data_IF_715585408884
#
_entry.id   IF_715585408884
#
_cell.length_a   1.000
_cell.length_b   1.000
_cell.length_c   1.000
_cell.angle_alpha   90.00
_cell.angle_beta   90.00
_cell.angle_gamma   90.00
#
_symmetry.space_group_name_H-M   'P 1'
#
loop_
_entity.id
_entity.type
_entity.pdbx_description
1 polymer ?
#
# COMPACT_ATOMS: atom_id res chain seq x y z
N UNK A 1 17.54 -15.14 29.97
CA UNK A 1 17.39 -13.88 28.57
C UNK A 1 17.00 -14.79 27.32
N UNK A 2 15.50 -15.15 26.41
CA UNK A 2 15.72 -15.89 25.33
C UNK A 2 15.90 -14.95 24.22
N UNK A 3 17.05 -15.35 23.19
CA UNK A 3 16.79 -14.29 22.54
C UNK A 3 16.02 -14.73 20.95
N UNK A 4 15.08 -13.99 20.40
CA UNK A 4 14.71 -14.81 18.87
C UNK A 4 15.85 -13.98 17.87
N UNK A 5 16.44 -15.16 17.01
CA UNK A 5 17.54 -14.73 15.65
C UNK A 5 16.72 -15.41 14.89
N UNK A 6 16.12 -13.56 13.77
CA UNK A 6 15.83 -13.90 12.98
C UNK A 6 16.35 -14.08 11.25
N UNK A 7 16.47 -14.73 10.73
CA UNK A 7 17.78 -14.92 9.06
C UNK A 7 16.18 -14.93 7.97
N UNK A 8 16.88 -13.53 7.32
CA UNK A 8 16.31 -13.63 6.33
C UNK A 8 16.68 -14.52 5.15
N UNK A 9 16.53 -14.99 4.29
CA UNK A 9 17.30 -15.70 2.94
C UNK A 9 17.53 -14.39 1.78
N UNK A 10 18.71 -14.52 1.41
CA UNK A 10 18.94 -13.07 0.44
C UNK A 10 18.61 -13.42 -1.06
N UNK A 11 18.29 -15.05 -1.01
CA UNK A 11 17.70 -14.98 -2.81
C UNK A 11 16.45 -15.72 -2.45
N UNK A 12 15.70 -15.81 -1.70
CA UNK A 12 14.52 -16.68 -1.56
C UNK A 12 13.32 -16.03 -0.74
N UNK A 13 12.34 -16.14 -0.81
CA UNK A 13 11.07 -16.01 0.01
C UNK A 13 11.07 -16.36 1.00
N UNK A 14 12.01 -16.34 2.11
CA UNK A 14 12.15 -17.37 3.23
C UNK A 14 13.20 -16.64 4.74
N UNK A 15 11.70 -16.71 5.56
CA UNK A 15 13.08 -16.37 6.70
C UNK A 15 13.03 -17.16 7.79
N UNK A 16 14.01 -17.64 8.47
CA UNK A 16 14.03 -19.11 9.42
C UNK A 16 14.39 -18.12 10.86
N UNK A 17 13.69 -18.66 11.85
CA UNK A 17 13.71 -18.26 13.01
C UNK A 17 13.98 -19.35 14.02
N UNK A 18 15.46 -18.79 15.00
CA UNK A 18 15.73 -19.74 16.10
C UNK A 18 15.99 -18.83 17.28
N UNK A 19 15.74 -19.88 17.89
CA UNK A 19 15.55 -19.72 19.54
C UNK A 19 17.00 -19.61 20.46
N UNK A 20 17.81 -19.01 21.08
CA UNK A 20 18.72 -18.90 21.20
C UNK A 20 18.28 -18.85 23.12
N UNK A 21 17.98 -20.00 23.80
CA UNK A 21 18.17 -20.62 25.19
C UNK A 21 19.10 -19.57 26.05
N UNK A 22 18.78 -19.49 27.38
CA UNK A 22 19.85 -18.91 28.53
C UNK A 22 21.15 -19.82 28.84
N UNK A 23 21.09 -20.91 27.92
CA UNK A 23 22.61 -21.37 28.24
C UNK A 23 23.25 -21.56 26.18
N UNK A 24 22.66 -20.67 25.82
CA UNK A 24 23.23 -20.70 24.49
C UNK A 24 23.15 -21.69 23.29
N UNK A 25 22.27 -22.88 23.65
CA UNK A 25 21.67 -23.66 22.86
C UNK A 25 21.10 -22.72 21.53
N UNK A 26 21.15 -23.08 20.60
CA UNK A 26 20.09 -22.89 19.28
C UNK A 26 19.30 -23.74 19.23
N UNK A 27 17.75 -23.41 18.55
CA UNK A 27 16.84 -24.21 18.42
C UNK A 27 16.13 -23.41 17.18
N UNK A 28 15.80 -24.31 16.06
CA UNK A 28 14.92 -24.00 15.28
C UNK A 28 13.56 -23.82 15.51
N UNK A 29 12.59 -23.03 15.82
CA UNK A 29 11.58 -22.39 15.97
C UNK A 29 10.60 -22.16 14.88
N UNK A 30 10.42 -21.40 13.88
CA UNK A 30 9.38 -21.01 12.81
C UNK A 30 10.34 -21.01 11.74
N UNK A 31 9.75 -21.42 10.66
CA UNK A 31 10.17 -21.04 9.23
C UNK A 31 8.75 -20.27 8.68
N UNK A 32 8.93 -19.23 7.89
CA UNK A 32 8.06 -18.77 6.83
C UNK A 32 8.99 -18.80 5.84
N UNK A 33 7.49 -18.71 4.86
CA UNK A 33 8.11 -18.50 3.50
C UNK A 33 6.57 -18.79 2.41
N UNK A 34 6.98 -17.82 1.30
CA UNK A 34 6.10 -17.36 0.12
C UNK A 34 5.91 -18.69 -0.77
N UNK A 35 4.47 -19.07 -0.58
CA UNK A 35 4.55 -20.26 -1.60
C UNK A 35 3.75 -19.64 -3.18
N UNK A 36 3.00 -21.05 -3.40
CA UNK A 36 2.22 -20.66 -4.82
C UNK A 36 0.78 -20.29 -4.06
N UNK A 37 0.52 -20.25 -3.18
CA UNK A 37 -0.89 -20.13 -2.53
C UNK A 37 -0.66 -19.35 -1.08
N UNK A 38 -0.03 -18.88 -0.38
CA UNK A 38 -0.05 -17.78 0.17
C UNK A 38 1.13 -17.96 1.37
N UNK A 39 1.49 -17.31 2.23
CA UNK A 39 2.57 -17.10 3.28
C UNK A 39 2.65 -18.64 4.14
N UNK A 40 3.40 -19.41 3.86
CA UNK A 40 3.22 -20.44 4.74
C UNK A 40 3.94 -20.44 6.19
N UNK A 41 3.52 -20.45 7.52
CA UNK A 41 3.73 -20.71 8.38
C UNK A 41 4.28 -21.77 9.39
N UNK A 42 5.31 -22.36 8.94
CA UNK A 42 5.67 -23.71 9.64
C UNK A 42 6.21 -23.24 11.58
N UNK A 43 5.49 -23.84 12.04
CA UNK A 43 5.75 -23.67 13.67
C UNK A 43 6.48 -25.14 13.96
N UNK A 44 7.97 -25.04 14.41
CA UNK A 44 8.52 -26.18 14.99
C UNK A 44 8.52 -26.65 16.47
N UNK A 45 8.22 -25.56 16.90
CA UNK A 45 7.82 -25.85 18.20
C UNK A 45 6.57 -26.24 19.08
N UNK A 46 6.49 -27.18 19.48
CA UNK A 46 5.04 -27.77 20.02
C UNK A 46 4.41 -29.35 19.37
N UNK A 47 3.08 -29.03 19.28
CA UNK A 47 2.58 -29.82 17.99
C UNK A 47 2.68 -28.83 16.67
N UNK A 48 3.08 -29.36 15.76
CA UNK A 48 3.27 -29.17 14.50
C UNK A 48 2.14 -28.34 13.79
N UNK A 49 2.51 -27.02 14.38
CA UNK A 49 1.11 -25.66 13.61
C UNK A 49 1.49 -25.04 12.36
N UNK A 50 0.86 -25.71 11.05
CA UNK A 50 1.20 -25.42 9.77
C UNK A 50 -0.49 -24.24 9.53
N UNK A 51 0.25 -23.34 9.65
CA UNK A 51 -1.04 -22.54 8.65
C UNK A 51 -0.37 -21.59 7.61
N UNK A 52 -1.51 -20.97 6.90
CA UNK A 52 -1.23 -20.19 5.59
C UNK A 52 -2.10 -19.34 5.89
N UNK A 53 -1.13 -18.19 5.89
CA UNK A 53 -1.65 -16.60 5.39
C UNK A 53 -1.91 -15.84 4.10
N UNK A 54 -2.95 -15.27 3.84
CA UNK A 54 -2.89 -14.75 2.20
C UNK A 54 -1.97 -13.56 2.50
N UNK A 55 -1.17 -13.55 1.61
CA UNK A 55 -0.53 -12.53 1.67
C UNK A 55 -0.89 -10.68 1.20
N UNK A 56 -0.18 -9.89 1.31
CA UNK A 56 -0.46 -8.42 1.01
C UNK A 56 0.29 -7.79 0.66
N UNK A 57 -0.10 -6.84 -0.22
CA UNK A 57 1.54 -5.94 -0.58
C UNK A 57 2.27 -5.43 0.35
N UNK A 58 2.17 -5.23 1.39
CA UNK A 58 3.15 -4.48 2.12
C UNK A 58 3.42 -6.09 3.08
N UNK A 59 4.40 -6.59 2.55
CA UNK A 59 4.77 -8.26 2.74
C UNK A 59 5.37 -8.26 3.80
N UNK A 60 6.22 -7.46 4.03
CA UNK A 60 7.40 -6.89 5.05
C UNK A 60 6.70 -6.80 6.47
N UNK A 61 5.37 -6.28 6.81
CA UNK A 61 4.67 -5.80 7.79
C UNK A 61 4.12 -7.21 8.30
N UNK A 62 3.67 -8.25 7.16
CA UNK A 62 2.91 -8.78 7.40
C UNK A 62 3.83 -10.14 8.00
N UNK A 63 5.03 -10.65 7.26
CA UNK A 63 6.12 -11.50 7.92
C UNK A 63 6.47 -10.91 9.58
N UNK A 64 6.71 -9.95 9.57
CA UNK A 64 7.14 -8.89 10.72
C UNK A 64 6.44 -9.13 12.10
N UNK A 65 5.08 -9.17 11.60
CA UNK A 65 3.66 -8.95 12.92
C UNK A 65 3.75 -10.49 13.22
N UNK A 66 3.72 -11.45 12.38
CA UNK A 66 4.22 -12.79 12.53
C UNK A 66 5.12 -13.45 13.47
N UNK A 67 6.25 -12.83 13.10
CA UNK A 67 7.63 -12.93 13.91
C UNK A 67 6.94 -12.40 15.45
N UNK A 68 6.72 -11.47 15.60
CA UNK A 68 6.58 -10.27 16.94
C UNK A 68 5.23 -11.11 17.79
N UNK A 69 4.44 -11.59 16.93
CA UNK A 69 3.26 -13.04 17.48
C UNK A 69 4.08 -13.80 18.27
N UNK A 70 4.86 -14.45 18.00
CA UNK A 70 5.51 -15.75 18.38
C UNK A 70 6.39 -14.99 18.92
N UNK A 71 7.45 -14.07 19.39
CA UNK A 71 8.06 -13.25 19.82
C UNK A 71 6.93 -13.48 21.69
N UNK A 72 6.11 -12.81 21.61
CA UNK A 72 5.14 -12.33 22.60
C UNK A 72 4.52 -14.08 22.88
N UNK A 73 4.25 -14.98 22.05
CA UNK A 73 4.09 -16.46 22.90
C UNK A 73 5.04 -16.58 23.80
N UNK A 74 6.01 -16.87 23.05
CA UNK A 74 7.36 -17.27 23.41
C UNK A 74 7.80 -16.50 25.07
N UNK A 75 7.78 -15.35 25.28
CA UNK A 75 7.88 -14.36 26.12
C UNK A 75 9.40 -14.27 25.90
N UNK A 76 9.28 -13.87 25.30
CA UNK A 76 11.36 -12.81 24.28
C UNK A 76 11.62 -12.11 24.49
N UNK A 77 12.64 -11.72 25.29
CA UNK A 77 13.36 -10.41 25.39
C UNK A 77 13.83 -9.76 24.43
N UNK A 78 14.48 -10.30 23.78
CA UNK A 78 15.00 -9.25 22.29
C UNK A 78 15.23 -10.41 21.10
N UNK A 79 14.41 -9.56 19.73
CA UNK A 79 14.54 -9.87 18.55
C UNK A 79 15.82 -9.40 17.98
N UNK A 80 16.46 -10.22 17.00
CA UNK A 80 17.85 -9.72 16.30
C UNK A 80 17.77 -10.62 15.24
N UNK A 81 17.71 -9.19 14.48
CA UNK A 81 17.75 -9.47 12.85
C UNK A 81 18.74 -9.83 11.79
N UNK A 82 18.80 -10.51 11.13
CA UNK A 82 19.93 -10.55 10.10
C UNK A 82 19.71 -10.92 8.86
N UNK A 83 20.19 -10.61 7.56
CA UNK A 83 20.20 -10.90 6.19
C UNK A 83 21.41 -11.11 5.82
N UNK A 84 21.10 -12.79 5.01
CA UNK A 84 22.41 -13.41 4.44
C UNK A 84 23.38 -13.72 5.67
N UNK A 85 24.40 -14.48 4.56
CA UNK A 85 25.36 -15.07 5.91
C UNK A 85 26.72 -14.25 6.48
N UNK A 86 26.13 -12.45 6.24
CA UNK A 86 26.92 -11.77 7.01
C UNK A 86 26.88 -11.51 8.79
N UNK A 87 27.48 -11.62 9.37
CA UNK A 87 27.53 -11.50 10.55
C UNK A 87 27.25 -10.44 11.01
N UNK A 88 26.78 -9.13 10.74
CA UNK A 88 26.14 -7.89 11.23
C UNK A 88 25.13 -8.03 11.65
N UNK A 89 24.78 -7.92 12.60
CA UNK A 89 23.01 -7.58 12.85
C UNK A 89 22.23 -6.67 12.36
N UNK A 90 21.48 -6.67 12.10
CA UNK A 90 20.65 -5.98 11.22
C UNK A 90 19.61 -4.84 12.44
N UNK A 91 19.27 -3.68 12.72
CA UNK A 91 18.55 -2.98 13.34
C UNK A 91 16.76 -3.04 12.79
N UNK A 92 16.44 -3.38 11.80
CA UNK A 92 15.63 -4.05 11.14
C UNK A 92 15.61 -5.52 10.36
N UNK A 93 14.29 -5.67 10.22
CA UNK A 93 14.01 -6.71 9.36
C UNK A 93 14.18 -6.44 7.83
N UNK A 94 15.33 -6.86 6.95
CA UNK A 94 15.36 -6.56 6.23
C UNK A 94 15.11 -8.18 4.88
N UNK A 95 13.96 -7.79 4.13
CA UNK A 95 13.68 -9.37 2.94
C UNK A 95 14.05 -9.05 2.16
N UNK A 96 14.56 -10.25 1.15
CA UNK A 96 14.73 -10.34 0.10
C UNK A 96 13.86 -9.93 -0.89
N UNK A 97 14.45 -9.85 -2.36
CA UNK A 97 13.46 -9.43 -3.27
C UNK A 97 12.47 -9.83 -4.15
N UNK A 98 12.77 -11.56 -3.42
CA UNK A 98 11.68 -12.39 -3.53
C UNK A 98 10.48 -12.10 -3.02
N UNK A 99 10.25 -11.50 -2.23
CA UNK A 99 9.24 -11.54 -1.22
C UNK A 99 8.66 -10.37 -1.89
N UNK A 100 9.20 -9.15 -2.82
CA UNK A 100 8.22 -7.90 -3.55
C UNK A 100 8.14 -8.29 -4.43
N UNK A 101 7.54 -9.38 -5.34
CA UNK A 101 7.37 -9.57 -6.45
C UNK A 101 5.77 -9.68 -6.61
N UNK A 102 5.20 -8.29 -6.23
CA UNK A 102 3.37 -8.11 -6.81
C UNK A 102 2.63 -8.85 -7.06
N UNK A 103 3.34 -8.88 -8.31
CA UNK A 103 2.50 -10.28 -9.22
C UNK A 103 2.18 -11.59 -8.66
N UNK A 104 3.66 -12.23 -7.82
CA UNK A 104 3.22 -13.25 -7.82
C UNK A 104 2.46 -13.32 -6.07
N UNK A 105 2.72 -12.22 -5.48
CA UNK A 105 2.12 -12.18 -4.22
C UNK A 105 0.12 -12.09 -4.35
N UNK A 106 0.15 -11.45 -5.64
CA UNK A 106 -1.40 -10.91 -5.90
C UNK A 106 -2.12 -12.42 -6.69
N UNK A 107 -1.37 -13.28 -7.30
CA UNK A 107 -1.75 -14.77 -7.67
C UNK A 107 -1.83 -15.29 -6.82
N UNK A 108 -1.07 -15.23 -5.54
CA UNK A 108 -1.24 -16.17 -4.41
C UNK A 108 -2.27 -15.86 -3.30
N UNK A 109 -2.19 -14.56 -3.09
CA UNK A 109 -3.32 -14.08 -2.61
C UNK A 109 -4.92 -14.93 -3.34
N UNK A 110 -4.82 -14.44 -4.98
CA UNK A 110 -6.33 -15.05 -5.53
C UNK A 110 -6.57 -16.32 -5.45
N UNK A 111 -5.55 -17.35 -5.62
CA UNK A 111 -5.12 -18.48 -4.75
C UNK A 111 -5.80 -18.87 -3.59
N UNK A 112 -4.89 -18.26 -2.59
CA UNK A 112 -5.56 -18.78 -1.38
C UNK A 112 -7.16 -18.53 -1.00
N UNK A 113 -7.47 -17.42 -1.85
CA UNK A 113 -9.01 -16.62 -1.49
C UNK A 113 -9.80 -18.15 -1.98
N UNK A 114 -9.65 -18.65 -3.17
CA UNK A 114 -10.53 -19.62 -3.94
C UNK A 114 -9.96 -20.60 -3.02
N UNK A 115 -8.77 -21.44 -2.69
CA UNK A 115 -8.97 -22.29 -1.67
C UNK A 115 -9.56 -22.69 -0.14
N UNK A 116 -9.35 -21.61 0.28
CA UNK A 116 -9.91 -21.03 1.88
C UNK A 116 -11.62 -21.08 1.40
N UNK A 117 -12.08 -20.76 0.27
CA UNK A 117 -13.40 -20.71 0.61
C UNK A 117 -14.38 -21.83 0.74
N UNK A 118 -15.64 -21.67 1.72
CA UNK A 118 -16.40 -22.89 2.00
C UNK A 118 -17.40 -22.85 1.35
N UNK A 119 -17.69 -22.94 0.14
CA UNK A 119 -18.55 -22.94 -0.90
C UNK A 119 -18.61 -24.05 -1.82
N UNK A 120 -19.81 -24.42 -1.84
CA UNK A 120 -20.40 -25.97 -2.51
C UNK A 120 -20.35 -25.48 -4.02
N UNK A 121 -19.38 -25.12 -4.94
CA UNK A 121 -19.55 -24.92 -6.60
C UNK A 121 -18.24 -26.11 -7.01
N UNK A 122 -18.76 -26.56 -8.29
CA UNK A 122 -17.79 -27.66 -9.05
C UNK A 122 -16.57 -26.37 -9.25
N UNK A 123 -16.74 -25.12 -9.65
CA UNK A 123 -15.49 -24.74 -10.40
C UNK A 123 -15.80 -22.75 -9.01
N UNK A 124 -14.55 -22.70 -8.36
CA UNK A 124 -14.83 -21.78 -7.71
C UNK A 124 -13.52 -20.77 -8.30
N UNK A 125 -13.56 -19.00 -8.25
CA UNK A 125 -13.02 -17.93 -8.69
C UNK A 125 -12.68 -17.66 -7.51
N UNK A 126 -11.55 -17.07 -6.86
CA UNK A 126 -10.87 -16.36 -6.02
C UNK A 126 -10.44 -15.06 -6.27
N UNK A 127 -11.04 -14.15 -7.16
CA UNK A 127 -10.88 -12.66 -6.83
C UNK A 127 -9.94 -11.92 -6.35
N UNK A 128 -8.87 -11.34 -6.23
CA UNK A 128 -8.62 -10.34 -5.37
C UNK A 128 -7.99 -8.98 -5.90
N UNK A 129 -8.58 -7.93 -5.00
CA UNK A 129 -8.27 -6.35 -5.53
C UNK A 129 -7.03 -6.13 -4.85
N UNK A 130 -6.07 -6.78 -5.22
CA UNK A 130 -4.39 -6.92 -4.84
C UNK A 130 -3.97 -5.28 -3.83
N UNK A 131 -4.04 -4.42 -5.40
CA UNK A 131 -3.50 -3.29 -4.60
C UNK A 131 -5.24 -2.10 -5.30
N UNK A 132 -4.88 -0.89 -5.72
CA UNK A 132 -5.76 -0.04 -6.24
C UNK A 132 -5.77 -0.40 -7.64
N UNK A 133 -4.08 -0.91 -8.59
CA UNK A 133 -4.31 -1.10 -9.75
C UNK A 133 -4.46 -2.01 -9.88
N UNK A 134 -3.76 -3.27 -9.21
CA UNK A 134 -3.86 -4.60 -9.52
C UNK A 134 -4.43 -5.60 -8.69
N UNK A 135 -5.33 -6.14 -10.27
CA UNK A 135 -6.32 -7.51 -9.52
C UNK A 135 -5.96 -8.89 -10.22
N UNK A 136 -6.31 -9.83 -9.57
CA UNK A 136 -5.33 -11.03 -9.94
C UNK A 136 -6.33 -12.09 -9.32
N UNK A 137 -6.54 -12.77 -9.89
CA UNK A 137 -8.16 -14.08 -10.08
C UNK A 137 -7.24 -15.55 -10.67
N UNK A 138 -7.58 -16.73 -9.80
CA UNK A 138 -7.34 -17.78 -9.77
C UNK A 138 -9.04 -18.71 -9.57
N UNK A 139 -8.64 -19.31 -10.80
CA UNK A 139 -9.84 -20.53 -10.70
C UNK A 139 -10.00 -21.52 -10.64
N UNK A 140 -10.03 -22.29 -9.80
CA UNK A 140 -9.79 -23.91 -9.38
C UNK A 140 -10.80 -24.61 -9.36
N UNK A 141 -11.02 -25.82 -9.82
CA UNK A 141 -12.22 -27.12 -9.67
C UNK A 141 -11.63 -27.41 -8.28
N UNK A 142 -13.22 -27.27 -8.04
CA UNK A 142 -13.14 -27.51 -6.11
C UNK A 142 -12.87 -29.22 -5.70
N UNK A 143 -13.19 -29.89 -6.78
CA UNK A 143 -12.68 -31.63 -6.30
C UNK A 143 -11.53 -31.60 -5.81
N UNK A 144 -10.58 -31.11 -6.42
CA UNK A 144 -9.25 -31.93 -6.39
C UNK A 144 -8.43 -30.50 -6.06
N UNK A 145 -9.06 -29.59 -6.22
CA UNK A 145 -8.04 -27.82 -5.76
C UNK A 145 -7.33 -27.49 -6.79
N UNK A 146 -7.64 -27.89 -7.89
CA UNK A 146 -6.21 -27.64 -9.05
C UNK A 146 -6.69 -26.50 -9.55
N UNK A 147 -5.35 -25.73 -9.98
CA UNK A 147 -5.48 -24.65 -10.38
C UNK A 147 -6.16 -24.09 -12.05
N UNK A 148 -6.90 -23.99 -12.45
CA UNK A 148 -7.18 -24.34 -14.41
C UNK A 148 -6.53 -22.91 -14.66
N UNK A 149 -7.02 -21.49 -14.19
CA UNK A 149 -6.17 -20.67 -14.89
C UNK A 149 -5.97 -19.44 -13.74
N UNK A 150 -5.15 -18.80 -14.26
CA UNK A 150 -4.90 -17.89 -13.09
C UNK A 150 -4.54 -16.35 -14.26
N UNK A 151 -5.09 -15.11 -13.45
CA UNK A 151 -5.25 -13.95 -14.32
C UNK A 151 -4.56 -12.84 -13.67
N UNK A 152 -4.06 -12.33 -14.50
CA UNK A 152 -3.59 -10.78 -13.22
C UNK A 152 -4.28 -9.49 -14.20
N UNK A 153 -5.05 -8.84 -14.01
CA UNK A 153 -5.08 -7.62 -14.30
C UNK A 153 -4.60 -6.33 -14.01
N UNK A 154 -3.91 -5.91 -14.69
CA UNK A 154 -2.89 -4.65 -14.04
C UNK A 154 -3.21 -3.59 -14.90
N UNK A 155 -4.13 -2.50 -14.27
CA UNK A 155 -4.12 -1.18 -14.42
C UNK A 155 -3.34 -0.14 -14.50
N UNK A 156 -2.09 -0.52 -13.59
CA UNK A 156 -1.52 0.91 -13.64
C UNK A 156 -0.49 1.00 -15.46
N UNK A 157 -1.23 0.40 -16.11
CA UNK A 157 -0.83 1.15 -17.81
C UNK A 157 -2.23 1.19 -18.47
N UNK A 158 -2.34 2.29 -19.60
CA UNK A 158 -3.05 2.26 -20.36
C UNK A 158 -3.00 2.04 -22.08
N UNK A 159 -3.62 0.78 -22.99
CA UNK A 159 -4.45 -0.08 -21.90
C UNK A 159 -3.65 -0.61 -21.41
N UNK A 160 -4.67 -1.19 -19.64
CA UNK A 160 -4.70 -2.05 -19.25
C UNK A 160 -4.17 -3.62 -19.38
N UNK A 161 -2.56 -3.61 -18.90
CA UNK A 161 -2.34 -5.23 -19.12
C UNK A 161 -3.05 -6.68 -18.64
N UNK A 162 -3.16 -7.57 -19.18
CA UNK A 162 -3.87 -8.93 -18.91
C UNK A 162 -2.88 -9.63 -18.99
N UNK A 163 -2.30 -10.65 -17.99
CA UNK A 163 -1.58 -11.81 -18.25
C UNK A 163 -2.15 -12.88 -17.87
N UNK A 164 -2.64 -14.42 -18.56
CA UNK A 164 -2.96 -15.12 -18.53
C UNK A 164 -2.06 -15.99 -18.19
N UNK A 165 -1.88 -16.98 -16.96
CA UNK A 165 -1.64 -18.02 -16.86
C UNK A 165 -2.15 -18.95 -16.78
N UNK A 166 -1.52 -20.76 -17.30
CA UNK A 166 -2.26 -21.53 -17.25
C UNK A 166 -1.99 -22.49 -16.00
N UNK A 167 -2.30 -23.88 -16.11
CA UNK A 167 -2.33 -24.99 -15.08
C UNK A 167 -0.82 -25.27 -14.72
N UNK A 168 0.10 -24.59 -15.32
CA UNK A 168 1.74 -25.10 -14.93
C UNK A 168 2.34 -23.68 -14.35
N UNK A 169 1.44 -22.50 -14.26
CA UNK A 169 1.84 -21.08 -13.84
C UNK A 169 2.84 -20.60 -14.60
N UNK A 170 2.75 -21.04 -15.87
CA UNK A 170 3.18 -20.43 -17.27
C UNK A 170 2.25 -19.36 -18.05
N UNK A 171 2.74 -17.99 -18.60
CA UNK A 171 2.03 -16.84 -19.35
C UNK A 171 2.18 -17.78 -20.80
N UNK A 172 0.65 -17.58 -20.64
CA UNK A 172 0.15 -18.42 -21.97
C UNK A 172 -0.10 -17.31 -23.15
N UNK A 173 -0.95 -16.43 -22.56
CA UNK A 173 -1.75 -15.35 -22.91
C UNK A 173 -0.93 -13.37 -22.48
N UNK A 174 -0.60 -13.03 -23.33
CA UNK A 174 -0.22 -11.19 -22.54
C UNK A 174 -0.79 -10.17 -23.51
N UNK A 175 -1.73 -9.59 -23.16
CA UNK A 175 -2.49 -8.99 -23.70
C UNK A 175 -2.92 -7.41 -23.52
N UNK A 176 -3.09 -6.43 -24.22
CA UNK A 176 -3.29 -4.98 -23.39
C UNK A 176 -4.99 -4.45 -24.07
N UNK A 177 -6.07 -4.68 -22.76
CA UNK A 177 -7.20 -4.07 -23.00
C UNK A 177 -7.80 -3.72 -21.90
N UNK A 178 -8.52 -2.60 -21.61
CA UNK A 178 -9.54 -2.21 -20.66
C UNK A 178 -10.79 -3.12 -20.57
N UNK A 179 -10.78 -3.48 -19.35
CA UNK A 179 -11.77 -4.41 -18.58
C UNK A 179 -12.69 -3.43 -17.91
N UNK A 180 -14.20 -3.18 -18.19
CA UNK A 180 -14.60 -2.38 -17.11
C UNK A 180 -15.47 -3.36 -16.02
N UNK A 181 -15.32 -4.57 -16.18
CA UNK A 181 -15.32 -5.57 -15.33
C UNK A 181 -14.90 -6.44 -14.99
N UNK A 182 -13.94 -6.55 -14.15
CA UNK A 182 -13.02 -7.66 -13.76
C UNK A 182 -13.87 -9.15 -13.61
N UNK A 183 -14.70 -8.73 -12.60
CA UNK A 183 -15.26 -10.47 -12.73
C UNK A 183 -16.32 -10.63 -13.82
N UNK A 184 -16.81 -9.71 -14.56
CA UNK A 184 -17.30 -10.53 -15.60
C UNK A 184 -16.59 -11.02 -16.74
N UNK A 185 -15.73 -10.57 -16.79
CA UNK A 185 -14.62 -10.74 -17.93
C UNK A 185 -13.87 -11.96 -17.10
N UNK A 186 -13.77 -12.50 -16.37
CA UNK A 186 -12.69 -13.57 -15.54
C UNK A 186 -14.42 -14.61 -15.80
N UNK A 187 -15.35 -14.57 -15.73
CA UNK A 187 -16.38 -15.57 -15.75
C UNK A 187 -16.45 -15.68 -17.32
N UNK A 188 -16.49 -14.69 -18.42
CA UNK A 188 -16.62 -15.53 -19.34
C UNK A 188 -15.52 -16.32 -20.25
N UNK A 189 -14.15 -16.43 -19.46
CA UNK A 189 -13.44 -17.47 -20.19
C UNK A 189 -13.68 -18.85 -19.46
N UNK A 190 -14.94 -19.38 -18.70
CA UNK A 190 -15.41 -20.46 -18.15
C UNK A 190 -16.90 -21.01 -19.48
N UNK A 191 -16.61 -21.87 -19.24
CA UNK A 191 -18.14 -22.67 -20.09
C UNK A 191 -19.08 -22.61 -19.38
N UNK A 192 -20.41 -21.93 -20.18
CA UNK A 192 -21.84 -21.15 -19.40
C UNK A 192 -22.57 -22.35 -18.90
N UNK A 193 -22.23 -23.45 -18.89
CA UNK A 193 -22.54 -24.99 -18.08
C UNK A 193 -21.53 -24.73 -16.84
N UNK A 194 -20.84 -24.49 -16.58
CA UNK A 194 -20.39 -24.46 -15.21
C UNK A 194 -21.02 -24.41 -14.08
N UNK A 195 -20.96 -24.36 -12.97
CA UNK A 195 -21.04 -24.58 -11.78
C UNK A 195 -20.04 -23.83 -10.92
N UNK A 196 -20.30 -22.74 -11.02
CA UNK A 196 -19.24 -21.28 -10.67
C UNK A 196 -19.48 -20.70 -9.48
N UNK A 197 -18.66 -20.60 -8.27
CA UNK A 197 -18.98 -19.77 -7.34
C UNK A 197 -17.96 -18.54 -7.80
N UNK A 198 -18.17 -17.45 -7.25
CA UNK A 198 -17.34 -16.48 -7.05
C UNK A 198 -16.62 -15.87 -5.65
N UNK A 199 -15.53 -15.44 -5.21
CA UNK A 199 -15.09 -15.30 -4.07
C UNK A 199 -14.39 -14.07 -4.15
N UNK A 200 -14.60 -12.90 -3.88
CA UNK A 200 -14.07 -11.44 -4.05
C UNK A 200 -13.28 -11.04 -3.01
N UNK A 201 -12.73 -11.27 -2.87
CA UNK A 201 -11.81 -10.02 -1.27
C UNK A 201 -10.65 -9.28 -1.82
N UNK A 202 -10.96 -7.67 -0.99
CA UNK A 202 -10.01 -7.04 -1.30
C UNK A 202 -8.42 -7.41 -0.13
N UNK A 203 -7.08 -6.96 -0.62
CA UNK A 203 -6.53 -6.46 0.20
C UNK A 203 -6.16 -5.38 -0.02
N UNK A 204 -6.96 -4.99 1.63
CA UNK A 204 -6.99 -3.45 2.16
C UNK A 204 -5.27 -3.37 2.33
N UNK A 205 -5.12 -2.19 2.00
CA UNK A 205 -3.93 -1.27 2.40
C UNK A 205 -3.44 -2.02 4.22
N UNK A 206 -2.40 -2.95 4.81
CA UNK A 206 -2.60 -2.91 5.86
C UNK A 206 -3.19 -1.59 6.52
N UNK A 207 -4.32 -1.56 7.60
CA UNK A 207 -4.28 -0.31 8.31
C UNK A 207 -3.10 0.05 8.85
N UNK A 208 -2.75 1.39 8.66
CA UNK A 208 -1.23 1.68 9.44
C UNK A 208 -1.25 1.46 11.11
N UNK A 209 0.05 0.46 11.77
CA UNK A 209 -0.30 0.45 13.13
C UNK A 209 -0.55 1.62 14.44
N UNK A 210 -0.99 2.25 14.93
CA UNK A 210 -1.04 3.59 15.63
C UNK A 210 0.29 3.16 16.27
N UNK A 211 1.33 4.48 16.68
CA UNK A 211 2.01 4.27 17.90
C UNK A 211 0.76 5.15 19.42
N UNK A 212 0.93 3.92 20.29
CA UNK A 212 0.42 4.79 21.57
C UNK A 212 1.70 5.31 22.16
N UNK A 213 0.68 6.69 23.03
CA UNK A 213 1.47 7.83 23.45
C UNK A 213 0.90 8.36 24.38
N UNK A 214 1.13 8.84 25.71
CA UNK A 214 0.94 9.40 26.99
C UNK A 214 1.26 10.94 26.85
N UNK A 215 0.17 11.47 26.97
CA UNK A 215 -0.16 12.64 27.35
C UNK A 215 0.60 13.11 28.63
N UNK A 216 0.71 14.34 28.89
CA UNK A 216 1.76 15.24 30.17
C UNK A 216 0.36 14.80 31.34
N UNK A 217 -0.68 14.37 30.74
CA UNK A 217 -1.76 14.55 32.10
C UNK A 217 -2.10 12.87 32.17
N UNK A 218 -1.13 12.00 31.84
CA UNK A 218 -1.04 10.37 31.82
C UNK A 218 -2.12 10.01 31.10
N UNK A 219 -2.72 10.48 29.87
CA UNK A 219 -4.01 9.95 29.30
C UNK A 219 -3.44 9.29 28.50
N UNK A 220 -3.78 8.14 27.33
CA UNK A 220 -2.83 7.48 26.42
C UNK A 220 -4.22 7.63 24.96
N UNK A 221 -3.53 7.76 24.24
CA UNK A 221 -3.92 7.74 22.72
C UNK A 221 -3.36 7.06 21.89
N UNK A 222 -3.75 7.01 20.65
CA UNK A 222 -3.15 6.30 19.48
C UNK A 222 -3.27 7.22 18.26
N UNK A 223 -1.76 7.12 17.98
CA UNK A 223 -1.32 8.30 17.01
C UNK A 223 -1.13 8.05 15.78
N UNK A 224 -1.14 8.48 14.61
CA UNK A 224 -0.52 8.25 13.69
C UNK A 224 -0.75 9.30 12.44
N UNK A 225 -0.14 9.09 11.59
CA UNK A 225 0.12 10.14 10.57
C UNK A 225 0.04 9.77 8.90
N UNK A 226 -1.18 9.74 8.42
CA UNK A 226 -1.15 9.13 7.12
C UNK A 226 -1.22 10.11 5.93
N UNK A 227 -0.45 10.23 4.89
CA UNK A 227 0.15 11.10 3.95
C UNK A 227 -0.68 10.32 2.85
N UNK A 228 -1.90 11.39 1.83
CA UNK A 228 -2.53 11.02 0.67
C UNK A 228 -1.68 12.59 -0.37
N UNK A 229 -1.45 12.25 -1.26
CA UNK A 229 -1.55 12.91 -2.19
C UNK A 229 -2.63 13.05 -3.59
N UNK A 230 -2.61 14.76 -4.22
CA UNK A 230 -3.54 14.38 -5.39
C UNK A 230 -2.33 15.02 -6.18
N UNK A 231 -2.65 14.50 -7.39
CA UNK A 231 -1.58 14.62 -8.34
C UNK A 231 -2.18 15.99 -9.52
N UNK A 232 -1.01 16.53 -10.28
CA UNK A 232 -1.76 17.48 -11.33
C UNK A 232 -0.81 17.56 -12.20
N UNK A 233 -0.79 17.49 -13.45
CA UNK A 233 -0.65 17.65 -14.75
C UNK A 233 -0.41 19.24 -15.20
N UNK A 234 0.73 19.54 -15.47
CA UNK A 234 0.93 20.91 -16.04
C UNK A 234 1.68 20.80 -17.60
N UNK A 235 1.12 20.57 -18.62
CA UNK A 235 1.95 20.42 -20.08
C UNK A 235 2.45 22.26 -19.98
N UNK A 236 4.19 22.14 -20.69
CA UNK A 236 4.86 22.85 -20.85
C UNK A 236 5.11 23.12 -22.47
N UNK A 237 5.34 24.42 -23.12
CA UNK A 237 5.94 24.31 -24.70
C UNK A 237 7.70 24.48 -24.65
N UNK A 238 8.01 24.85 -23.40
CA UNK A 238 9.18 25.21 -23.70
C UNK A 238 10.09 24.99 -22.13
N UNK A 239 11.59 24.61 -21.61
CA UNK A 239 12.32 24.96 -21.00
C UNK A 239 12.38 26.27 -20.37
N UNK A 240 12.34 27.27 -21.20
CA UNK A 240 12.07 28.54 -20.29
C UNK A 240 10.75 29.13 -19.33
N UNK A 241 10.10 28.31 -19.70
CA UNK A 241 8.20 28.11 -19.00
C UNK A 241 8.65 26.67 -18.09
N UNK A 242 9.23 25.92 -18.17
CA UNK A 242 9.64 25.33 -16.65
C UNK A 242 10.45 26.23 -15.75
N UNK A 243 11.48 26.81 -15.93
CA UNK A 243 12.18 27.91 -15.38
C UNK A 243 11.54 28.76 -14.40
N UNK A 244 9.90 29.53 -15.24
CA UNK A 244 9.16 30.35 -14.56
C UNK A 244 8.46 29.72 -14.10
N UNK A 245 7.79 28.36 -14.27
CA UNK A 245 6.57 27.24 -13.97
C UNK A 245 7.20 27.13 -12.31
N UNK A 246 8.86 26.80 -12.41
CA UNK A 246 9.06 26.35 -11.12
C UNK A 246 9.07 26.98 -9.62
N UNK A 247 8.92 28.71 -10.02
CA UNK A 247 8.31 29.32 -9.37
C UNK A 247 6.84 29.80 -9.07
N UNK A 248 6.00 29.55 -10.17
CA UNK A 248 4.61 29.48 -10.43
C UNK A 248 3.99 28.75 -8.96
N UNK A 249 3.85 28.50 -7.93
CA UNK A 249 3.47 27.82 -7.02
C UNK A 249 1.23 28.23 -7.70
N UNK A 250 0.82 27.00 -7.67
CA UNK A 250 -0.58 26.60 -7.82
C UNK A 250 -1.27 26.91 -6.53
N UNK A 251 -1.88 28.17 -6.18
CA UNK A 251 -2.14 28.44 -4.79
C UNK A 251 -3.42 27.68 -4.58
N UNK A 252 -3.45 27.11 -3.72
CA UNK A 252 -4.90 26.53 -2.89
C UNK A 252 -5.81 27.58 -2.61
N UNK A 253 -6.94 27.59 -2.63
CA UNK A 253 -7.86 28.69 -2.73
C UNK A 253 -8.92 28.10 -1.31
N UNK A 254 -9.33 28.47 -0.50
CA UNK A 254 -10.60 27.90 0.40
C UNK A 254 -9.95 26.72 1.21
N UNK A 255 -8.60 27.01 1.81
CA UNK A 255 -8.57 25.78 2.43
C UNK A 255 -9.64 24.73 3.40
N UNK A 256 -9.74 25.70 4.21
CA UNK A 256 -10.76 25.73 5.08
C UNK A 256 -12.45 24.95 4.51
N UNK A 257 -12.60 25.35 3.48
CA UNK A 257 -13.57 24.53 2.80
C UNK A 257 -13.41 22.77 2.84
N UNK A 258 -11.85 23.06 1.75
CA UNK A 258 -11.07 21.86 1.19
C UNK A 258 -10.82 20.64 2.12
N UNK A 259 -10.52 20.66 3.72
CA UNK A 259 -10.36 20.16 4.66
C UNK A 259 -11.68 19.76 5.53
N UNK A 260 -13.09 20.82 5.54
CA UNK A 260 -14.25 20.42 5.83
C UNK A 260 -14.91 19.07 4.71
N UNK A 261 -14.49 19.00 3.11
CA UNK A 261 -15.26 18.46 2.71
C UNK A 261 -14.11 16.94 2.71
N UNK A 262 -12.86 17.26 2.88
CA UNK A 262 -12.41 15.75 2.94
C UNK A 262 -12.46 14.74 4.05
N UNK A 263 -13.03 15.57 5.19
CA UNK A 263 -13.46 14.82 6.30
C UNK A 263 -14.94 14.71 5.78
N UNK A 264 -15.30 15.06 5.47
CA UNK A 264 -17.01 14.77 4.81
C UNK A 264 -17.14 13.28 4.10
N UNK A 265 -16.22 13.52 3.05
CA UNK A 265 -15.99 12.64 1.98
C UNK A 265 -15.77 11.15 2.54
N UNK A 266 -14.55 11.52 3.81
CA UNK A 266 -14.00 10.08 4.43
C UNK A 266 -14.99 9.80 5.97
N UNK A 267 -16.09 10.64 5.77
CA UNK A 267 -17.13 10.04 7.16
C UNK A 267 -16.10 10.58 8.71
N UNK A 268 -15.09 11.63 8.34
CA UNK A 268 -14.25 11.33 9.63
C UNK A 268 -14.35 12.71 10.81
N UNK A 269 -14.28 12.13 12.12
CA UNK A 269 -14.56 13.00 12.84
C UNK A 269 -13.45 14.60 12.96
N UNK A 270 -13.98 15.31 13.79
CA UNK A 270 -13.50 16.72 13.31
C UNK A 270 -12.77 16.71 14.91
N UNK A 271 -11.38 16.81 14.72
CA UNK A 271 -10.02 16.86 16.37
C UNK A 271 -10.56 17.59 17.26
N UNK A 272 -11.16 16.69 17.68
CA UNK A 272 -11.27 17.63 18.75
C UNK A 272 -10.30 16.99 20.65
N UNK A 273 -10.87 17.00 21.92
CA UNK A 273 -10.33 16.76 22.72
C UNK A 273 -10.25 15.59 23.24
N UNK A 274 -11.34 14.40 22.63
CA UNK A 274 -11.33 12.97 22.99
C UNK A 274 -10.92 12.09 21.46
N UNK A 275 -10.53 12.83 20.78
CA UNK A 275 -9.73 12.27 19.50
C UNK A 275 -10.70 12.84 18.56
N UNK A 276 -10.21 12.27 17.12
CA UNK A 276 -10.41 12.68 15.88
C UNK A 276 -9.69 13.11 14.73
N UNK A 277 -9.78 13.26 13.56
CA UNK A 277 -8.84 13.97 12.43
C UNK A 277 -8.69 15.36 12.21
N UNK A 278 -7.20 15.35 12.25
CA UNK A 278 -6.96 17.11 11.51
C UNK A 278 -6.42 16.87 10.37
N UNK A 279 -6.55 17.68 9.35
CA UNK A 279 -5.87 17.87 8.14
C UNK A 279 -5.37 18.66 7.70
N UNK A 280 -3.81 18.53 7.01
CA UNK A 280 -3.41 19.75 6.89
C UNK A 280 -2.91 20.25 5.27
N UNK A 281 -3.80 20.71 4.97
CA UNK A 281 -3.55 21.49 3.23
C UNK A 281 -2.56 22.26 3.32
N UNK A 282 -1.35 22.28 2.67
CA UNK A 282 -0.43 23.29 2.32
C UNK A 282 -1.11 24.65 1.33
N UNK A 283 0.12 25.30 1.45
CA UNK A 283 -0.36 26.51 0.74
C UNK A 283 -0.58 26.71 -0.90
N UNK A 284 0.60 25.51 -1.56
CA UNK A 284 0.52 25.63 -2.95
C UNK A 284 0.74 23.78 -3.04
N UNK A 285 0.73 23.56 -4.26
CA UNK A 285 1.13 22.71 -4.93
C UNK A 285 2.91 22.75 -4.63
N UNK A 286 3.29 21.35 -4.74
CA UNK A 286 4.92 21.28 -4.94
C UNK A 286 5.01 20.44 -6.33
N UNK A 287 5.98 21.03 -6.91
CA UNK A 287 6.93 20.33 -7.82
C UNK A 287 7.58 19.00 -7.53
N UNK A 288 7.60 17.48 -8.01
CA UNK A 288 8.11 16.65 -7.55
C UNK A 288 9.31 16.19 -6.89
N UNK A 289 10.26 17.10 -7.55
CA UNK A 289 11.80 17.31 -6.99
C UNK A 289 11.95 18.06 -5.65
N UNK A 290 10.49 19.06 -4.81
CA UNK A 290 10.48 19.58 -4.15
C UNK A 290 10.08 18.64 -3.09
N UNK A 291 8.94 17.84 -3.39
CA UNK A 291 8.28 16.96 -2.29
C UNK A 291 8.85 16.48 -1.11
N UNK A 292 10.59 15.68 -0.99
CA UNK A 292 11.02 15.42 0.03
C UNK A 292 10.87 16.62 1.26
N UNK A 293 11.66 18.03 0.42
CA UNK A 293 11.15 18.82 1.51
C UNK A 293 9.99 19.45 2.34
N UNK A 294 9.08 19.66 1.27
CA UNK A 294 8.14 19.84 1.93
C UNK A 294 7.38 18.76 2.73
N UNK A 295 7.41 17.48 2.46
CA UNK A 295 6.84 16.69 3.12
C UNK A 295 7.48 16.80 4.63
N UNK A 296 8.54 16.63 4.72
CA UNK A 296 9.71 16.89 6.29
C UNK A 296 9.54 18.10 7.15
N UNK A 297 9.18 19.36 5.99
CA UNK A 297 7.82 20.50 6.36
C UNK A 297 6.55 20.44 6.98
N UNK A 298 6.26 19.20 6.45
CA UNK A 298 4.66 18.89 6.69
C UNK A 298 4.64 18.13 8.17
N UNK A 299 5.64 17.11 8.25
CA UNK A 299 5.94 16.23 9.83
C UNK A 299 6.53 17.28 10.59
N UNK A 300 6.92 17.77 10.65
CA UNK A 300 7.14 19.26 11.44
C UNK A 300 6.45 19.84 11.61
N UNK A 301 5.35 20.23 10.88
CA UNK A 301 3.57 21.16 11.14
C UNK A 301 2.94 20.04 11.81
N UNK A 302 3.07 18.83 11.37
CA UNK A 302 2.13 17.76 12.39
C UNK A 302 3.36 17.40 13.43
N UNK A 303 3.83 17.16 14.03
CA UNK A 303 4.69 17.25 15.35
C UNK A 303 4.08 18.41 16.12
N UNK A 304 4.37 19.53 15.71
CA UNK A 304 4.05 20.67 16.33
C UNK A 304 2.47 20.77 16.74
N UNK A 305 1.66 20.41 15.86
CA UNK A 305 0.31 20.26 16.24
C UNK A 305 0.19 19.88 17.41
N UNK A 306 0.45 18.28 17.09
CA UNK A 306 0.35 17.04 18.20
C UNK A 306 1.27 17.46 19.55
N UNK A 307 2.18 18.22 19.64
CA UNK A 307 2.77 18.53 20.66
C UNK A 307 2.45 20.16 21.32
N UNK A 308 1.61 21.24 20.47
CA UNK A 308 1.52 22.29 21.24
C UNK A 308 -0.59 21.84 21.44
N UNK A 309 -1.06 20.83 21.36
CA UNK A 309 -2.26 20.68 21.36
C UNK A 309 -2.75 19.74 22.55
N UNK A 310 -1.97 18.54 22.09
CA UNK A 310 -1.94 17.28 23.29
C UNK A 310 -0.68 17.23 24.57
N UNK A 311 0.34 17.93 24.33
CA UNK A 311 1.21 17.68 24.87
C UNK A 311 2.37 16.14 24.34
N UNK A 312 1.83 15.37 23.24
CA UNK A 312 2.41 14.21 22.34
C UNK A 312 3.70 14.56 21.64
N UNK A 313 4.34 13.75 22.35
CA UNK A 313 5.97 13.47 21.47
C UNK A 313 5.87 11.94 21.09
N UNK A 314 6.28 11.58 19.70
CA UNK A 314 6.51 10.57 18.67
C UNK A 314 5.27 10.11 17.78
N UNK A 315 5.31 9.97 16.66
CA UNK A 315 4.19 9.58 15.96
C UNK A 315 4.58 8.85 15.10
N UNK A 316 3.83 8.30 13.89
CA UNK A 316 4.12 7.17 12.91
C UNK A 316 4.10 7.74 11.92
N UNK A 317 4.71 7.59 10.99
CA UNK A 317 4.03 8.38 9.63
C UNK A 317 4.11 7.42 8.80
N UNK A 318 2.79 7.25 7.99
CA UNK A 318 2.59 6.18 7.05
C UNK A 318 2.48 7.11 5.22
N UNK A 319 2.54 6.43 4.56
CA UNK A 319 2.73 7.29 2.63
C UNK A 319 3.07 7.87 2.64
N UNK A 320 4.62 7.83 3.04
CA UNK A 320 6.02 9.22 2.84
C UNK A 320 7.29 8.58 3.22
N UNK A 321 7.39 7.43 2.13
CA UNK A 321 8.58 6.68 2.20
C UNK A 321 9.32 7.57 1.64
N UNK A 322 10.61 7.65 2.54
CA UNK A 322 11.93 8.00 2.07
C UNK A 322 12.45 7.97 0.35
N UNK A 323 12.54 6.33 0.27
CA UNK A 323 12.77 5.65 -1.08
C UNK A 323 12.16 6.30 -1.75
N UNK A 324 11.18 5.98 -2.21
CA UNK A 324 9.86 6.51 -3.02
C UNK A 324 10.33 8.00 -3.22
N UNK A 325 10.22 9.02 -2.71
CA UNK A 325 10.35 10.37 -2.46
C UNK A 325 11.34 10.07 -3.39
N UNK A 326 12.91 9.41 -2.92
CA UNK A 326 13.69 10.08 -3.60
C UNK A 326 14.11 9.70 -5.19
N UNK A 327 13.22 7.87 -5.54
CA UNK A 327 13.18 8.09 -7.10
C UNK A 327 12.44 9.29 -7.58
N UNK A 328 11.50 9.35 -7.10
CA UNK A 328 10.42 10.47 -7.92
C UNK A 328 11.56 11.85 -8.11
N UNK A 329 12.25 12.36 -7.40
CA UNK A 329 13.31 13.73 -7.36
C UNK A 329 13.79 13.28 -8.33
N UNK A 330 14.31 11.90 -9.34
CA UNK A 330 15.49 11.38 -10.14
C UNK A 330 14.69 11.84 -11.59
N UNK A 331 13.60 11.67 -11.42
CA UNK A 331 12.60 11.45 -12.79
C UNK A 331 12.43 12.76 -13.51
N UNK A 332 12.79 12.55 -15.00
CA UNK A 332 12.92 13.50 -16.30
C UNK A 332 11.54 13.57 -16.33
N UNK A 333 11.47 15.16 -16.56
CA UNK A 333 10.01 15.70 -16.89
C UNK A 333 9.77 16.18 -18.55
N UNK A 334 10.63 15.35 -19.01
CA UNK A 334 11.34 15.78 -20.86
C UNK A 334 10.37 14.61 -21.72
N UNK A 335 9.51 15.24 -22.18
CA UNK A 335 8.70 14.58 -23.71
C UNK A 335 9.62 14.47 -24.71
N UNK A 336 9.84 16.18 -24.95
CA UNK A 336 10.34 16.17 -26.29
C UNK A 336 10.94 17.58 -26.63
N UNK A 337 12.05 17.31 -27.20
CA UNK A 337 12.63 18.96 -27.81
C UNK A 337 11.98 20.17 -27.56
N UNK A 338 10.36 19.97 -27.57
CA UNK A 338 9.95 21.45 -27.09
C UNK A 338 8.43 21.23 -26.12
N UNK A 339 8.47 19.63 -25.88
CA UNK A 339 7.38 19.63 -24.57
C UNK A 339 7.66 18.96 -23.35
N UNK A 340 7.10 19.69 -22.44
CA UNK A 340 7.23 19.14 -20.40
C UNK A 340 5.95 18.31 -20.20
N UNK A 341 6.07 17.80 -19.51
CA UNK A 341 5.42 17.56 -18.30
C UNK A 341 5.63 18.30 -17.08
N UNK A 342 4.78 19.04 -16.09
CA UNK A 342 5.36 18.95 -15.01
C UNK A 342 4.48 19.01 -14.37
N UNK A 343 4.77 17.67 -13.28
CA UNK A 343 3.94 16.74 -11.81
C UNK A 343 4.23 17.92 -10.96
N UNK A 344 2.60 17.89 -10.49
CA UNK A 344 2.42 19.08 -9.22
C UNK A 344 1.95 18.12 -8.51
N UNK A 345 2.82 18.06 -6.95
CA UNK A 345 2.15 17.19 -5.98
C UNK A 345 1.36 18.01 -4.87
N UNK A 346 0.07 17.49 -4.50
CA UNK A 346 -0.65 18.03 -3.18
C UNK A 346 -0.51 17.06 -2.34
N UNK A 347 1.08 17.15 -1.16
CA UNK A 347 0.74 16.38 -0.34
C UNK A 347 -0.26 16.56 0.99
N UNK A 348 -0.87 15.81 1.45
CA UNK A 348 -2.17 16.21 2.90
C UNK A 348 -2.03 15.36 3.74
N UNK A 349 -1.49 15.52 5.04
CA UNK A 349 -1.56 14.69 6.15
C UNK A 349 -2.56 14.85 6.89
N UNK A 350 -2.94 13.22 7.19
CA UNK A 350 -3.80 13.46 7.93
C UNK A 350 -3.71 12.55 9.25
N UNK A 351 -3.75 13.54 10.40
CA UNK A 351 -3.58 13.32 11.46
C UNK A 351 -4.40 12.74 12.25
N UNK A 352 -4.09 11.55 12.72
CA UNK A 352 -5.09 10.79 13.35
C UNK A 352 -4.65 10.87 14.90
N UNK A 353 -5.70 10.94 15.98
CA UNK A 353 -5.49 11.05 17.46
C UNK A 353 -6.82 10.43 17.98
N UNK A 354 -6.80 8.91 18.40
CA UNK A 354 -7.59 7.73 18.92
C UNK A 354 -7.91 7.75 20.56
N UNK A 355 -8.57 8.01 21.10
CA UNK A 355 -8.43 6.95 22.96
C UNK A 355 -8.24 5.45 22.41
N UNK A 356 -9.22 4.85 21.55
CA UNK A 356 -8.91 3.36 21.44
C UNK A 356 -8.19 2.76 19.72
N UNK A 357 -7.30 1.80 20.17
CA UNK A 357 -7.02 1.41 18.97
C UNK A 357 -8.07 1.56 17.60
N UNK A 358 -9.44 0.58 18.17
CA UNK A 358 -10.34 0.08 17.06
C UNK A 358 -10.63 1.58 16.70
N UNK A 359 -10.89 2.46 17.44
CA UNK A 359 -11.19 4.47 16.73
C UNK A 359 -10.37 4.40 15.76
N UNK A 360 -8.97 4.44 15.65
CA UNK A 360 -7.82 4.56 15.14
C UNK A 360 -7.78 4.00 13.88
N UNK A 361 -8.13 2.33 13.97
CA UNK A 361 -8.26 1.53 12.80
C UNK A 361 -9.15 1.80 11.94
N UNK A 362 -10.47 2.52 12.71
CA UNK A 362 -11.64 3.22 11.84
C UNK A 362 -11.26 3.97 11.03
N UNK A 363 -10.47 4.95 11.53
CA UNK A 363 -10.11 6.35 10.79
C UNK A 363 -9.59 5.97 9.77
N UNK A 364 -8.49 5.75 9.79
CA UNK A 364 -7.23 4.84 8.83
C UNK A 364 -7.86 3.95 7.81
N UNK A 365 -8.69 3.26 8.08
CA UNK A 365 -9.07 2.36 7.31
C UNK A 365 -10.37 3.45 5.85
N UNK A 366 -10.53 4.25 6.32
CA UNK A 366 -11.28 5.13 5.66
C UNK A 366 -10.56 6.16 5.07
N UNK A 367 -9.43 6.83 5.76
CA UNK A 367 -8.42 7.24 4.88
C UNK A 367 -7.66 6.69 3.55
N UNK A 368 -7.28 5.58 4.07
CA UNK A 368 -6.28 4.51 3.36
C UNK A 368 -7.65 3.95 1.64
N UNK A 369 -8.93 3.61 2.43
CA UNK A 369 -9.63 3.27 1.25
C UNK A 369 -10.22 4.22 -0.01
N UNK A 370 -10.17 5.61 0.97
CA UNK A 370 -10.37 6.64 -0.14
C UNK A 370 -11.97 7.22 0.26
N UNK A 371 -12.48 8.25 -0.35
CA UNK A 371 -14.07 7.66 -0.10
C UNK A 371 -14.97 7.32 -1.30
N UNK A 372 -15.97 7.29 -0.85
CA UNK A 372 -17.08 6.76 -2.15
C UNK A 372 -17.05 7.11 -3.77
N UNK A 373 -17.91 6.37 -4.38
CA UNK A 373 -17.77 6.96 -5.68
C UNK A 373 -18.31 8.30 -5.56
N UNK A 374 -19.64 8.42 -5.21
CA UNK A 374 -20.04 9.89 -5.02
C UNK A 374 -18.71 11.09 -4.49
N UNK A 375 -18.43 10.76 -3.25
CA UNK A 375 -17.54 11.30 -2.80
C UNK A 375 -16.19 11.68 -3.64
N UNK A 376 -15.76 11.14 -4.72
CA UNK A 376 -14.98 11.04 -5.67
C UNK A 376 -14.84 12.04 -6.94
N UNK A 377 -16.47 12.30 -7.14
CA UNK A 377 -17.22 13.30 -7.90
C UNK A 377 -17.16 14.45 -7.08
N UNK A 378 -17.71 14.30 -6.34
CA UNK A 378 -18.12 15.61 -5.29
C UNK A 378 -16.07 16.39 -4.99
N UNK A 379 -15.32 15.69 -4.92
CA UNK A 379 -13.87 15.85 -4.60
C UNK A 379 -13.04 16.42 -5.79
N UNK A 380 -13.36 15.73 -7.11
CA UNK A 380 -13.29 16.54 -8.70
C UNK A 380 -13.68 17.72 -8.66
N UNK A 381 -15.26 17.40 -8.24
CA UNK A 381 -15.73 19.18 -8.23
C UNK A 381 -15.08 20.72 -7.79
N UNK A 382 -14.61 19.71 -6.15
CA UNK A 382 -13.82 21.01 -5.25
C UNK A 382 -12.30 21.11 -6.04
N UNK A 383 -11.53 20.12 -6.18
CA UNK A 383 -10.13 20.01 -6.88
C UNK A 383 -10.61 21.72 -8.01
N UNK A 384 -11.37 21.36 -9.04
CA UNK A 384 -11.81 21.96 -10.51
C UNK A 384 -11.61 23.38 -9.84
N UNK A 385 -12.85 23.55 -9.12
CA UNK A 385 -12.86 25.01 -8.15
C UNK A 385 -12.04 25.46 -7.62
N UNK A 386 -11.36 24.90 -6.70
CA UNK A 386 -10.20 25.04 -5.47
C UNK A 386 -8.80 25.09 -5.50
N UNK A 387 -8.26 24.17 -6.72
CA UNK A 387 -6.81 24.06 -7.40
C UNK A 387 -6.53 24.46 -9.01
N UNK A 388 -7.07 23.80 -9.67
CA UNK A 388 -7.34 23.63 -11.26
C UNK A 388 -7.48 22.62 -11.84
N UNK A 389 -8.37 22.58 -13.09
CA UNK A 389 -8.15 21.47 -14.02
C UNK A 389 -7.24 20.44 -14.22
N UNK A 390 -6.07 21.16 -14.14
CA UNK A 390 -4.99 20.14 -14.46
C UNK A 390 -4.86 19.16 -12.83
N UNK A 391 -5.90 19.08 -12.35
CA UNK A 391 -5.93 17.60 -11.00
C UNK A 391 -6.50 17.09 -11.26
N UNK A 392 -5.98 15.73 -10.69
CA UNK A 392 -7.22 14.45 -10.51
C UNK A 392 -7.91 14.38 -9.64
N UNK A 393 -9.19 14.16 -9.42
CA UNK A 393 -9.98 14.19 -8.72
C UNK A 393 -9.97 12.67 -7.52
N UNK A 394 -8.89 12.10 -7.13
CA UNK A 394 -8.31 10.80 -6.39
C UNK A 394 -7.47 11.13 -5.48
N UNK A 395 -7.75 10.98 -4.31
CA UNK A 395 -7.00 10.62 -3.13
C UNK A 395 -5.96 9.40 -3.16
N UNK A 396 -4.83 9.79 -3.65
CA UNK A 396 -3.79 8.46 -4.14
C UNK A 396 -2.55 8.52 -3.05
N UNK A 397 -1.70 7.27 -2.80
CA UNK A 397 -0.79 7.02 -2.86
C UNK A 397 0.08 7.46 -3.22
N UNK A 398 1.09 7.26 -2.60
CA UNK A 398 2.67 7.96 -3.46
C UNK A 398 2.91 6.93 -4.97
N UNK A 399 3.13 5.71 -4.12
CA UNK A 399 3.22 4.06 -5.05
C UNK A 399 2.02 5.28 -6.79
N UNK A 400 0.64 5.11 -6.27
CA UNK A 400 -0.49 5.46 -7.38
C UNK A 400 -0.10 6.85 -7.71
N UNK A 401 0.23 8.16 -7.34
CA UNK A 401 0.93 8.83 -7.79
C UNK A 401 2.26 8.85 -9.32
N UNK A 402 3.11 7.69 -8.52
CA UNK A 402 4.08 7.51 -10.03
C UNK A 402 3.94 6.82 -11.08
N UNK A 403 2.77 5.77 -10.68
CA UNK A 403 2.11 5.02 -11.78
C UNK A 403 1.13 5.90 -12.96
N UNK A 404 0.26 6.89 -12.22
CA UNK A 404 -0.37 7.97 -12.99
C UNK A 404 0.69 9.03 -14.02
N UNK A 405 1.91 8.84 -13.22
CA UNK A 405 2.81 9.73 -13.90
C UNK A 405 3.63 8.92 -15.32
N UNK A 406 4.11 7.87 -14.67
CA UNK A 406 4.59 7.10 -15.81
C UNK A 406 4.09 6.80 -17.04
N UNK A 407 2.14 6.79 -16.59
CA UNK A 407 1.56 5.87 -17.84
C UNK A 407 1.26 7.58 -18.59
N UNK A 408 1.00 8.43 -18.06
CA UNK A 408 0.99 9.55 -18.75
C UNK A 408 2.11 10.30 -19.80
N UNK A 409 3.34 10.53 -18.68
CA UNK A 409 4.53 10.56 -19.68
C UNK A 409 4.53 9.44 -21.04
N UNK A 410 4.63 8.36 -20.78
CA UNK A 410 4.81 7.36 -21.94
C UNK A 410 3.22 7.43 -22.67
N UNK A 411 2.65 7.84 -22.69
CA UNK A 411 1.45 8.32 -23.34
C UNK A 411 1.86 9.08 -24.62
N UNK A 412 2.24 10.49 -23.92
CA UNK A 412 2.10 11.69 -24.75
C UNK A 412 4.00 11.40 -25.47
N UNK A 413 4.82 10.52 -24.90
CA UNK A 413 5.55 10.28 -25.80
C UNK A 413 5.54 9.39 -26.86
N UNK A 414 4.92 8.67 -26.98
CA UNK A 414 3.82 7.93 -28.26
C UNK A 414 3.40 8.77 -29.18
N UNK A 415 2.96 9.91 -29.15
CA UNK A 415 2.58 10.49 -29.95
C UNK A 415 2.91 11.42 -30.99
N UNK A 416 4.55 11.11 -31.14
CA UNK A 416 5.41 12.04 -31.20
C UNK A 416 6.38 10.79 -32.48
N UNK A 417 5.85 9.80 -32.36
CA UNK A 417 6.19 9.06 -34.48
C UNK A 417 5.01 8.91 -34.94
#
# INVERSE_FOLDING_TARGET
MAILKVYSHPNEAMVSCLLIDEKGNEKDIMTISLEDNGVHVHKLLGEENYYILPPIAQIDTLVREVIEEVAEELNIDTIVFKFGDYNEDTDDLILSDAWYNIERLALAASKHTALSSDVESKIVIGIVKFSAYLYASTIIRKEDTFPLLQIIYDRSSNPSIIKIYNELGQVVEERRENIENFEEYVKSMLSSNDDVAIVYRESLDEIPSPKEVTNNNGEKYFVGIIFKYLAGFVPSISDSHLNLNKKERIIIKNKKKFVRLLRAILYLDRFSKDGGVEVIIPSYTVPLHMLPLEISKLKGKAEKFLSNKLGLKGDNYFGANEEILKELSNEKNFISDNFYLDLRILPIPFIIVASTKQQFDEYAKRIMNGPTSDGYEILDELIKENLSTFFIGYLMSLEEALIIYSDIFNELSKDEK
#
